data_IF_165330975821
#
_entry.id   IF_165330975821
#
_cell.length_a   1.000
_cell.length_b   1.000
_cell.length_c   1.000
_cell.angle_alpha   90.00
_cell.angle_beta   90.00
_cell.angle_gamma   90.00
#
_symmetry.space_group_name_H-M   'P 1'
#
loop_
_entity.id
_entity.type
_entity.pdbx_description
1 polymer ?
#
# COMPACT_ATOMS: atom_id res chain seq x y z
N UNK A 1 -0.25 22.16 -30.34
CA UNK A 1 -0.57 21.72 -29.21
C UNK A 1 -0.07 20.08 -29.14
N UNK A 2 0.57 20.35 -27.79
CA UNK A 2 1.35 18.69 -27.54
C UNK A 2 0.26 18.06 -26.74
N UNK A 3 -0.51 16.44 -27.06
CA UNK A 3 -0.70 16.58 -25.98
C UNK A 3 0.09 15.36 -24.96
N UNK A 4 0.15 16.18 -23.78
CA UNK A 4 0.92 15.03 -22.78
C UNK A 4 0.26 13.94 -22.70
N UNK A 5 0.71 12.71 -23.24
CA UNK A 5 0.29 11.65 -22.69
C UNK A 5 1.22 10.73 -21.25
N UNK A 6 0.57 11.15 -20.13
CA UNK A 6 0.97 10.14 -18.94
C UNK A 6 1.45 8.70 -19.52
N UNK A 7 2.04 8.12 -19.43
CA UNK A 7 2.46 6.42 -19.53
C UNK A 7 1.93 5.91 -18.15
N UNK A 8 1.36 5.17 -18.09
CA UNK A 8 0.36 4.87 -17.36
C UNK A 8 1.57 3.86 -16.44
N UNK A 9 1.44 4.11 -14.76
CA UNK A 9 2.77 3.92 -14.36
C UNK A 9 2.19 2.10 -14.15
N UNK A 10 3.34 1.33 -14.30
CA UNK A 10 3.01 -0.54 -14.00
C UNK A 10 3.10 -0.18 -12.39
N UNK A 11 1.67 -1.25 -11.93
CA UNK A 11 1.95 -1.41 -10.86
C UNK A 11 2.72 -2.89 -10.49
N UNK A 12 3.57 -2.94 -9.88
CA UNK A 12 4.65 -4.19 -9.40
C UNK A 12 4.05 -4.87 -8.83
N UNK A 13 2.73 -4.57 -7.74
CA UNK A 13 1.60 -5.43 -6.99
C UNK A 13 0.89 -6.29 -8.34
N UNK A 14 1.28 -8.12 -7.40
CA UNK A 14 -0.06 -8.87 -8.55
C UNK A 14 -1.22 -9.00 -7.50
N UNK A 15 -1.68 -8.89 -7.89
CA UNK A 15 -3.86 -9.45 -6.77
C UNK A 15 -3.33 -8.74 -5.64
N UNK A 16 -3.29 -7.35 -6.34
CA UNK A 16 -3.34 -6.51 -5.11
C UNK A 16 -4.56 -5.67 -4.47
N UNK A 17 -5.69 -5.93 -5.39
CA UNK A 17 -7.40 -6.06 -5.40
C UNK A 17 -8.06 -7.62 -4.69
N UNK A 18 -6.66 -8.18 -4.15
CA UNK A 18 -7.32 -9.55 -3.54
C UNK A 18 -8.32 -10.26 -4.62
N UNK A 19 -8.66 -9.79 -6.06
CA UNK A 19 -9.96 -11.01 -6.85
C UNK A 19 -9.46 -12.18 -6.43
N UNK A 20 -8.19 -12.80 -6.69
CA UNK A 20 -7.97 -13.86 -6.79
C UNK A 20 -7.56 -13.99 -5.39
N UNK A 21 -7.82 -15.34 -4.61
CA UNK A 21 -7.95 -16.10 -3.63
C UNK A 21 -6.32 -16.21 -3.28
N UNK A 22 -6.29 -15.85 -1.87
CA UNK A 22 -4.79 -16.39 -1.02
C UNK A 22 -4.70 -16.72 -0.06
N UNK A 23 -4.31 -18.17 -0.13
CA UNK A 23 -4.49 -19.23 0.92
C UNK A 23 -3.80 -18.57 2.51
N UNK A 24 -4.61 -18.66 3.74
CA UNK A 24 -4.15 -18.63 4.92
C UNK A 24 -2.99 -19.33 5.48
N UNK A 25 -1.83 -19.12 5.66
CA UNK A 25 -0.45 -19.80 6.65
C UNK A 25 0.03 -19.87 5.06
N UNK A 26 0.19 -19.58 3.80
CA UNK A 26 0.26 -20.32 2.66
C UNK A 26 0.74 -19.39 1.30
N UNK A 27 1.40 -20.26 0.74
CA UNK A 27 1.69 -18.91 -0.48
C UNK A 27 0.77 -19.35 -1.77
N UNK A 28 -0.05 -18.32 -2.24
CA UNK A 28 -1.05 -18.25 -3.28
C UNK A 28 -1.67 -16.96 -3.50
N UNK A 29 -2.15 -17.02 -5.20
CA UNK A 29 -2.43 -15.05 -6.01
C UNK A 29 -1.51 -13.88 -5.56
N UNK A 30 -0.04 -14.63 -5.71
CA UNK A 30 0.83 -13.72 -5.68
C UNK A 30 1.45 -13.49 -4.24
N UNK A 31 0.48 -13.96 -3.11
CA UNK A 31 0.81 -13.55 -1.78
C UNK A 31 1.21 -14.75 -0.80
N UNK A 32 2.20 -14.61 0.07
CA UNK A 32 2.08 -15.01 1.25
C UNK A 32 1.76 -14.66 2.73
N UNK A 33 0.90 -15.51 3.09
CA UNK A 33 0.50 -15.23 4.69
C UNK A 33 0.67 -16.07 5.53
N UNK A 34 0.97 -15.63 6.78
CA UNK A 34 1.58 -16.07 8.14
C UNK A 34 0.61 -15.48 9.49
N UNK A 35 0.08 -16.70 10.60
CA UNK A 35 -0.47 -15.85 11.55
C UNK A 35 -1.42 -15.45 11.37
N UNK A 36 -2.43 -16.24 9.92
CA UNK A 36 -4.07 -16.02 9.82
C UNK A 36 -4.65 -17.42 10.94
N UNK A 37 -5.53 -16.84 11.52
CA UNK A 37 -6.62 -17.60 12.76
C UNK A 37 -7.51 -18.07 11.20
N UNK A 38 -8.63 -18.70 12.49
CA UNK A 38 -10.10 -19.21 11.69
C UNK A 38 -10.70 -17.89 11.27
N UNK A 39 -10.97 -16.66 12.12
CA UNK A 39 -11.37 -15.39 11.70
C UNK A 39 -11.09 -14.32 10.32
N UNK A 40 -9.27 -14.62 10.43
CA UNK A 40 -9.04 -14.19 9.43
C UNK A 40 -8.61 -14.87 7.94
N UNK A 41 -8.11 -14.14 7.03
CA UNK A 41 -8.05 -14.45 5.64
C UNK A 41 -8.50 -14.12 4.71
N UNK A 42 -8.43 -14.75 3.48
CA UNK A 42 -9.24 -14.12 1.88
C UNK A 42 -10.56 -14.17 2.17
N UNK A 43 -11.04 -13.22 1.47
CA UNK A 43 -12.61 -13.30 1.11
C UNK A 43 -13.02 -13.07 -0.08
N UNK A 44 -14.23 -13.42 -0.56
CA UNK A 44 -14.15 -13.23 -2.39
C UNK A 44 -15.24 -11.88 -2.44
N UNK A 45 -15.52 -11.21 -1.27
CA UNK A 45 -16.73 -10.29 -1.23
C UNK A 45 -16.58 -9.30 0.24
N UNK A 46 -16.71 -8.38 0.02
CA UNK A 46 -16.79 -7.01 1.13
C UNK A 46 -15.83 -6.55 1.10
N UNK A 47 -15.09 -6.61 0.02
CA UNK A 47 -13.33 -5.32 -0.06
C UNK A 47 -14.07 -4.06 -0.44
N UNK A 48 -13.19 -3.29 -0.50
CA UNK A 48 -13.26 -1.87 -1.50
C UNK A 48 -13.77 -2.14 -2.46
N UNK A 49 -14.90 -2.86 -2.88
CA UNK A 49 -15.20 -3.67 -4.17
C UNK A 49 -14.83 -4.79 -4.09
N UNK A 50 -15.39 -6.10 -4.44
CA UNK A 50 -14.33 -7.10 -4.35
C UNK A 50 -14.38 -8.23 -3.20
N UNK A 51 -13.00 -8.66 -3.75
CA UNK A 51 -12.21 -9.00 -3.01
C UNK A 51 -11.75 -8.42 -1.75
N UNK A 52 -11.53 -9.10 -0.66
CA UNK A 52 -10.01 -8.55 0.08
C UNK A 52 -9.14 -10.14 1.10
N UNK A 53 -8.65 -9.07 1.72
CA UNK A 53 -7.46 -10.49 2.54
C UNK A 53 -7.93 -9.49 4.21
N UNK A 54 -8.12 -10.64 5.14
CA UNK A 54 -8.34 -9.97 6.57
C UNK A 54 -6.96 -10.58 6.97
N UNK A 55 -6.29 -9.46 7.61
CA UNK A 55 -5.20 -9.42 8.87
C UNK A 55 -5.94 -9.92 10.17
N UNK A 56 -5.56 -11.23 10.91
CA UNK A 56 -6.27 -11.63 12.31
C UNK A 56 -5.50 -12.62 13.10
N UNK A 57 -5.45 -12.57 14.23
CA UNK A 57 -4.76 -13.54 14.75
C UNK A 57 -5.49 -13.54 15.88
N UNK A 58 -4.96 -14.21 17.10
CA UNK A 58 -5.53 -14.44 18.75
C UNK A 58 -5.29 -13.06 19.37
N UNK A 59 -4.20 -11.91 18.67
CA UNK A 59 -3.93 -10.37 19.55
C UNK A 59 -2.59 -11.44 20.58
N UNK A 60 -1.80 -11.85 19.77
CA UNK A 60 -0.85 -12.44 20.66
C UNK A 60 0.53 -11.16 20.53
N UNK A 61 1.67 -11.45 21.75
CA UNK A 61 2.61 -10.87 21.56
C UNK A 61 3.66 -10.66 21.01
N UNK A 62 3.47 -12.47 20.19
CA UNK A 62 4.77 -12.79 19.82
C UNK A 62 4.67 -13.06 18.11
N UNK A 63 3.29 -13.23 18.10
CA UNK A 63 2.50 -13.45 16.40
C UNK A 63 1.95 -12.51 16.09
N UNK A 64 2.24 -11.26 14.99
CA UNK A 64 1.65 -10.40 14.31
C UNK A 64 1.12 -11.52 12.63
N UNK A 65 -0.45 -11.07 12.43
CA UNK A 65 -0.91 -11.34 11.04
C UNK A 65 -0.43 -11.11 10.18
N UNK A 66 0.51 -11.62 9.20
CA UNK A 66 1.09 -11.00 8.38
C UNK A 66 0.72 -11.30 6.84
N UNK A 67 0.89 -10.53 5.97
CA UNK A 67 0.48 -10.86 4.29
C UNK A 67 1.56 -10.10 3.35
N UNK A 68 2.39 -11.02 2.26
CA UNK A 68 3.55 -10.31 2.10
C UNK A 68 3.98 -10.61 0.59
N UNK A 69 4.29 -9.88 -0.31
CA UNK A 69 4.90 -10.23 -1.65
C UNK A 69 6.18 -10.06 -1.81
N UNK A 70 7.24 -10.55 -2.37
CA UNK A 70 8.38 -10.13 -2.90
C UNK A 70 7.66 -9.49 -4.29
N UNK A 71 8.21 -8.26 -4.56
CA UNK A 71 7.92 -7.17 -6.37
C UNK A 71 9.48 -7.20 -6.49
N UNK A 72 9.76 -7.62 -8.05
CA UNK A 72 10.77 -7.65 -8.50
C UNK A 72 10.71 -7.02 -9.85
N UNK A 73 12.03 -6.28 -10.37
CA UNK A 73 12.40 -5.47 -11.78
C UNK A 73 11.70 -4.29 -11.17
N UNK A 74 12.43 -3.92 -9.67
CA UNK A 74 12.60 -2.35 -9.38
C UNK A 74 14.10 -2.06 -9.42
N UNK A 75 14.52 -1.04 -9.92
CA UNK A 75 15.86 0.11 -10.11
C UNK A 75 16.07 0.34 -8.88
N UNK A 76 17.63 0.05 -8.15
CA UNK A 76 17.77 0.49 -6.94
C UNK A 76 18.12 2.00 -6.89
N UNK A 77 17.95 2.90 -5.52
CA UNK A 77 17.77 4.07 -5.43
C UNK A 77 17.04 5.22 -6.43
N UNK A 78 15.50 4.51 -7.21
CA UNK A 78 14.62 5.29 -7.67
C UNK A 78 13.41 5.23 -6.41
N UNK A 79 13.11 6.11 -6.22
CA UNK A 79 11.71 6.72 -5.54
C UNK A 79 10.40 6.14 -6.50
N UNK A 80 9.53 5.09 -4.95
CA UNK A 80 8.14 4.58 -5.63
C UNK A 80 6.96 4.96 -4.74
N UNK A 81 5.89 4.78 -4.89
CA UNK A 81 5.13 5.02 -4.46
C UNK A 81 4.27 3.57 -3.72
N UNK A 82 3.86 3.32 -2.66
CA UNK A 82 2.96 2.38 -2.18
C UNK A 82 1.71 2.94 -1.60
N UNK A 83 1.04 2.25 -2.08
CA UNK A 83 -0.07 2.39 -1.62
C UNK A 83 -1.13 1.46 -1.52
N UNK A 84 -2.45 1.81 -0.43
CA UNK A 84 -3.65 1.08 -0.79
C UNK A 84 -4.86 1.69 0.26
N UNK A 85 -5.41 0.26 0.76
CA UNK A 85 -6.72 0.88 1.80
C UNK A 85 -6.78 -0.21 3.08
N UNK A 86 -6.90 0.21 3.94
CA UNK A 86 -7.36 -0.35 5.17
C UNK A 86 -8.50 -0.08 5.74
N UNK A 87 -8.92 -1.49 6.60
CA UNK A 87 -10.13 -0.88 7.50
C UNK A 87 -10.10 -2.13 8.77
N UNK A 88 -10.84 -1.36 9.94
CA UNK A 88 -10.66 -1.91 11.26
C UNK A 88 -12.12 -3.43 10.21
N UNK A 89 -11.80 -4.85 10.70
CA UNK A 89 -12.22 -5.66 10.14
C UNK A 89 -13.44 -6.17 11.82
N UNK A 90 -13.16 -6.14 12.57
CA UNK A 90 -13.82 -6.53 14.11
C UNK A 90 -12.51 -5.94 14.99
N UNK A 91 -13.22 -5.15 16.23
CA UNK A 91 -12.84 -4.63 17.23
C UNK A 91 -12.66 -5.53 18.35
N UNK A 92 -11.56 -6.38 18.66
CA UNK A 92 -11.72 -7.30 20.18
C UNK A 92 -11.05 -6.57 21.11
N UNK A 93 -10.79 -5.17 21.92
CA UNK A 93 -10.28 -4.64 22.46
C UNK A 93 -8.78 -3.95 22.17
N UNK A 94 -9.10 -2.78 21.50
CA UNK A 94 -8.58 -2.12 21.05
C UNK A 94 -7.98 -1.50 22.68
N UNK A 95 -6.33 -1.71 22.51
CA UNK A 95 -5.93 -1.13 24.16
C UNK A 95 -6.46 0.31 24.20
N UNK A 96 -6.78 0.73 25.95
CA UNK A 96 -6.58 1.68 25.64
C UNK A 96 -6.26 2.80 25.34
N UNK A 97 -6.25 3.56 24.25
CA UNK A 97 -5.36 4.59 23.62
C UNK A 97 -5.09 4.65 22.01
N UNK A 98 -5.58 3.98 21.04
CA UNK A 98 -5.50 3.91 19.62
C UNK A 98 -4.05 3.85 19.32
N UNK A 99 -3.80 2.85 20.00
CA UNK A 99 -2.46 2.74 19.01
C UNK A 99 -2.09 2.56 17.55
N UNK A 100 -1.21 2.95 17.20
CA UNK A 100 -0.76 2.33 15.35
C UNK A 100 -0.99 1.08 15.51
N UNK A 101 -1.75 0.17 15.09
CA UNK A 101 -1.75 -1.58 15.39
C UNK A 101 -1.73 -2.04 13.49
N UNK A 102 -2.05 -1.10 12.31
CA UNK A 102 -1.82 -1.64 11.23
C UNK A 102 -0.58 -1.15 10.70
N UNK A 103 0.71 -1.94 10.27
CA UNK A 103 1.77 -1.62 9.24
C UNK A 103 1.95 -1.69 8.13
N UNK A 104 2.61 -1.10 7.22
CA UNK A 104 3.07 -1.26 5.84
C UNK A 104 4.91 -1.97 6.40
N UNK A 105 5.72 -2.54 5.79
CA UNK A 105 6.75 -2.79 5.54
C UNK A 105 7.45 -2.95 4.27
N UNK A 106 8.63 -2.67 4.15
CA UNK A 106 9.01 -2.66 2.99
C UNK A 106 10.98 -3.70 3.41
N UNK A 107 11.05 -4.60 3.21
CA UNK A 107 12.26 -5.34 3.69
C UNK A 107 12.07 -5.77 5.46
N UNK A 108 11.07 -5.42 5.34
CA UNK A 108 11.05 -5.86 7.20
C UNK A 108 11.31 -4.44 8.06
N UNK A 109 11.47 -3.22 7.51
CA UNK A 109 11.68 -1.79 8.24
C UNK A 109 9.61 -1.23 7.98
N UNK A 110 9.55 -0.69 8.82
CA UNK A 110 8.01 0.18 8.70
C UNK A 110 8.27 1.35 8.09
N UNK A 111 7.23 1.65 6.94
CA UNK A 111 7.11 2.79 6.39
C UNK A 111 5.98 3.11 6.41
N UNK A 112 4.90 2.54 6.93
CA UNK A 112 3.28 3.61 7.11
C UNK A 112 2.67 2.59 8.48
N UNK A 113 2.09 3.66 9.39
CA UNK A 113 1.37 2.88 10.43
C UNK A 113 0.38 3.56 10.09
N UNK A 114 -0.79 2.77 10.73
CA UNK A 114 -1.72 3.39 10.69
C UNK A 114 -3.11 2.59 12.08
N UNK A 115 -3.84 3.84 12.35
CA UNK A 115 -4.69 3.56 13.57
C UNK A 115 -5.75 2.91 13.46
N UNK A 116 -6.36 2.42 14.35
CA UNK A 116 -7.74 1.28 14.05
C UNK A 116 -8.97 2.52 13.14
N UNK A 117 -9.51 2.14 12.45
CA UNK A 117 -10.57 3.15 11.88
C UNK A 117 -12.17 2.51 12.01
N UNK A 118 -13.24 2.99 11.90
CA UNK A 118 -14.28 2.70 12.10
C UNK A 118 -14.52 1.31 11.29
N UNK A 119 -15.60 0.51 11.90
CA UNK A 119 -15.66 -0.65 11.15
C UNK A 119 -16.01 -0.89 9.77
N UNK A 120 -15.14 -1.15 8.87
CA UNK A 120 -15.20 -1.59 7.49
C UNK A 120 -15.56 0.02 7.07
N UNK A 121 -14.92 0.84 7.50
CA UNK A 121 -14.81 2.24 7.05
C UNK A 121 -12.98 2.66 6.36
N UNK A 122 -13.20 1.96 4.94
CA UNK A 122 -12.04 1.71 4.33
C UNK A 122 -11.08 3.32 4.25
N UNK A 123 -9.83 3.26 4.37
CA UNK A 123 -9.22 4.46 4.89
C UNK A 123 -8.11 4.19 3.99
N UNK A 124 -7.76 5.02 3.04
CA UNK A 124 -6.39 5.18 2.14
C UNK A 124 -4.98 5.26 2.82
N UNK A 125 -4.02 4.94 2.56
CA UNK A 125 -2.53 5.22 2.95
C UNK A 125 -1.83 5.37 1.45
N UNK A 126 -0.71 6.31 1.64
CA UNK A 126 0.42 6.54 0.79
C UNK A 126 1.54 6.61 1.19
N UNK A 127 2.73 6.09 0.76
CA UNK A 127 3.80 6.34 1.27
C UNK A 127 5.35 6.27 0.22
N UNK A 128 5.85 7.00 0.02
CA UNK A 128 7.21 7.28 -0.79
C UNK A 128 8.27 6.64 -0.09
N UNK A 129 8.84 5.44 -1.03
CA UNK A 129 10.15 4.95 -0.39
C UNK A 129 11.23 4.60 -1.70
N UNK A 130 12.98 4.82 -1.19
CA UNK A 130 13.88 4.32 -2.18
C UNK A 130 13.96 2.97 -2.32
N UNK A 131 14.05 2.45 -3.74
CA UNK A 131 14.22 0.99 -3.61
C UNK A 131 15.76 0.67 -3.11
N UNK A 132 15.62 -0.02 -2.44
CA UNK A 132 16.88 -0.61 -1.64
C UNK A 132 18.39 -1.61 -2.74
N UNK A 133 17.02 -2.29 -3.31
CA UNK A 133 17.38 -3.11 -4.46
C UNK A 133 16.13 -3.19 -5.58
N UNK A 134 16.73 -4.68 -6.09
CA UNK A 134 15.69 -4.79 -8.41
C UNK A 134 14.86 -5.55 -6.96
N UNK A 135 14.85 -6.21 -5.73
CA UNK A 135 13.83 -6.84 -5.72
C UNK A 135 13.37 -6.53 -3.86
N UNK A 136 12.28 -6.44 -3.77
CA UNK A 136 11.87 -6.06 -1.93
C UNK A 136 10.56 -6.80 -1.40
N UNK A 137 10.74 -7.11 -0.11
CA UNK A 137 9.62 -7.26 0.14
C UNK A 137 8.71 -6.72 0.68
N UNK A 138 7.24 -6.65 0.21
CA UNK A 138 6.56 -5.38 0.43
C UNK A 138 5.34 -6.52 1.37
N UNK A 139 5.26 -5.83 2.67
CA UNK A 139 4.74 -6.95 3.67
C UNK A 139 3.31 -5.76 4.37
N UNK A 140 2.25 -6.29 4.66
CA UNK A 140 1.62 -5.42 5.56
C UNK A 140 0.82 -6.46 6.86
N UNK A 141 1.11 -5.62 8.23
CA UNK A 141 0.70 -6.42 9.36
C UNK A 141 -0.37 -5.86 10.34
N UNK A 142 -1.08 -6.90 10.88
CA UNK A 142 -1.86 -5.96 11.61
C UNK A 142 -1.44 -6.35 13.23
N UNK A 143 -2.41 -6.10 13.91
CA UNK A 143 -2.32 -6.66 15.29
C UNK A 143 -1.18 -6.27 15.97
N UNK A 144 -0.17 -5.08 15.47
CA UNK A 144 0.76 -4.89 15.90
C UNK A 144 1.09 -4.16 17.03
N UNK A 145 1.96 -3.63 17.65
CA UNK A 145 2.19 -3.16 18.73
C UNK A 145 1.29 -3.63 19.69
N UNK A 146 1.73 -4.96 20.10
CA UNK A 146 0.76 -6.26 21.03
C UNK A 146 -0.78 -5.71 21.02
N UNK A 147 -1.60 -5.13 20.49
CA UNK A 147 -2.89 -5.04 20.19
C UNK A 147 -3.66 -6.24 19.33
N UNK A 148 -5.02 -6.45 19.31
CA UNK A 148 -6.00 -7.57 18.89
C UNK A 148 -7.24 -6.50 17.96
N UNK A 149 -6.19 -6.34 17.27
CA UNK A 149 -7.10 -5.44 16.28
C UNK A 149 -6.86 -5.94 14.92
N UNK A 150 -7.97 -6.17 14.20
CA UNK A 150 -8.07 -7.33 12.82
C UNK A 150 -8.09 -5.95 11.91
N UNK A 151 -7.53 -6.56 11.03
CA UNK A 151 -7.69 -5.41 9.47
C UNK A 151 -8.01 -6.05 8.37
N UNK A 152 -8.85 -5.52 7.62
CA UNK A 152 -9.00 -5.63 6.33
C UNK A 152 -8.16 -5.03 5.34
N UNK A 153 -7.42 -5.32 4.18
CA UNK A 153 -6.92 -5.00 3.24
C UNK A 153 -7.34 -4.69 1.73
N UNK A 154 -7.18 -3.81 0.92
CA UNK A 154 -7.07 -4.01 -0.48
C UNK A 154 -6.56 -3.23 -1.18
N UNK A 155 -6.72 -3.25 -2.47
CA UNK A 155 -6.62 -2.16 -3.46
C UNK A 155 -4.87 -2.41 -3.11
N UNK A 156 -4.03 -2.63 -3.19
CA UNK A 156 -2.48 -2.71 -2.78
C UNK A 156 -1.73 -2.26 -4.09
N UNK A 157 -1.11 -1.12 -4.42
CA UNK A 157 -0.61 -0.47 -5.23
C UNK A 157 1.13 -0.60 -5.33
N UNK A 158 1.92 -0.77 -5.92
CA UNK A 158 3.50 -0.14 -6.08
C UNK A 158 3.34 0.35 -7.42
N UNK A 159 3.86 1.92 -7.38
CA UNK A 159 4.08 1.98 -8.49
C UNK A 159 5.17 3.34 -9.17
N UNK A 160 5.32 3.70 -9.90
CA UNK A 160 6.52 4.96 -10.07
C UNK A 160 6.09 6.16 -10.01
N UNK A 161 6.15 6.90 -9.44
CA UNK A 161 5.18 8.08 -8.71
C UNK A 161 5.62 9.28 -10.36
N UNK A 162 4.69 9.91 -10.80
CA UNK A 162 4.74 10.76 -12.20
C UNK A 162 5.65 11.49 -11.86
N UNK A 163 6.33 11.87 -12.90
CA UNK A 163 7.06 13.06 -12.78
C UNK A 163 6.57 13.88 -13.05
N UNK A 164 6.68 15.13 -12.03
CA UNK A 164 6.82 16.34 -11.64
C UNK A 164 6.25 17.35 -13.20
N UNK A 165 5.24 17.77 -14.10
CA UNK A 165 5.61 18.49 -14.74
C UNK A 165 5.83 19.59 -14.49
N UNK A 166 7.05 20.17 -14.99
CA UNK A 166 7.50 21.17 -14.64
C UNK A 166 6.92 22.23 -15.87
N UNK A 167 5.86 22.65 -15.85
CA UNK A 167 5.06 24.16 -16.94
C UNK A 167 6.05 24.92 -16.83
N UNK A 168 6.92 24.88 -17.70
CA UNK A 168 8.03 26.43 -17.96
C UNK A 168 7.05 27.48 -18.33
N UNK A 169 5.80 28.11 -18.14
CA UNK A 169 5.65 29.32 -18.48
C UNK A 169 6.94 30.08 -19.00
N UNK A 170 7.54 30.10 -20.66
CA UNK A 170 8.47 31.19 -20.96
C UNK A 170 7.60 32.27 -21.78
N UNK A 171 7.81 33.26 -20.58
CA UNK A 171 7.38 34.50 -21.01
C UNK A 171 8.37 35.36 -22.16
N UNK A 172 8.10 35.12 -23.17
CA UNK A 172 9.18 35.67 -23.98
C UNK A 172 8.49 36.80 -24.51
N UNK A 173 8.89 38.13 -24.02
CA UNK A 173 8.92 39.27 -24.20
C UNK A 173 9.61 40.23 -25.43
N UNK A 174 9.61 40.15 -26.59
CA UNK A 174 10.16 40.74 -27.94
C UNK A 174 11.14 42.18 -27.25
N UNK A 175 12.21 42.15 -27.44
CA UNK A 175 13.13 43.14 -27.80
C UNK A 175 12.82 43.76 -29.39
N UNK A 176 12.63 44.68 -30.11
CA UNK A 176 12.40 45.07 -31.24
C UNK A 176 13.24 46.69 -31.40
N UNK A 177 14.08 47.01 -31.44
CA UNK A 177 14.62 48.67 -31.81
C UNK A 177 14.17 48.75 -33.15
N UNK A 178 13.27 50.14 -33.43
CA UNK A 178 13.58 50.28 -35.07
C UNK A 178 13.21 51.79 -35.04
N UNK A 179 14.18 52.57 -35.67
CA UNK A 179 13.99 54.45 -36.13
C UNK A 179 13.51 54.37 -37.05
N UNK A 180 13.24 55.42 -37.05
CA UNK A 180 13.14 56.44 -37.55
C UNK A 180 13.26 57.82 -37.75
N UNK A 181 13.32 58.33 -39.04
CA UNK A 181 14.12 59.23 -39.22
C UNK A 181 13.88 60.93 -38.58
#
# INVERSE_FOLDING_TARGET
>A
MALLATAASANFIVNGDFETSVPSNGTGGGWTSSHIDSAGGWRSSGGNLGGKFILNDAGSSVSDPTIMQTVTGLTAGNRYLLSGDYASSMINNSPSGATNSFEVLVNGVVVFQGAPTNLHSWTHFEVEFFASDEALDIALRAEANGSDNDFEIDNIVLDVPAAGTLTLIGLGGLTTLRRRR
#
